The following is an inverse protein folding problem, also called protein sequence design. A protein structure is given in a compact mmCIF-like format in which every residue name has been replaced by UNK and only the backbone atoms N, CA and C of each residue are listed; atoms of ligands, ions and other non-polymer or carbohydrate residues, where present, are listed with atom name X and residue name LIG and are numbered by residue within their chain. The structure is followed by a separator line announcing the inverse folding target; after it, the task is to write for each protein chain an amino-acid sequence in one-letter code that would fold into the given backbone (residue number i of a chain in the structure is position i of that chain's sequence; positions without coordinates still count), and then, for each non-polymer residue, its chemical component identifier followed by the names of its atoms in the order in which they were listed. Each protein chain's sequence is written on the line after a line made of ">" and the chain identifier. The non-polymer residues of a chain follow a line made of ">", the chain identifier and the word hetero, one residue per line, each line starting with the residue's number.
data_IF_296332099130
#
_entry.id   IF_296332099130
#
_cell.length_a   1.000
_cell.length_b   1.000
_cell.length_c   1.000
_cell.angle_alpha   90.00
_cell.angle_beta   90.00
_cell.angle_gamma   90.00
#
_symmetry.space_group_name_H-M   'P 1'
#
loop_
_entity.id
_entity.type
_entity.pdbx_description
1 polymer ?
#
# COMPACT_ATOMS: atom_id res chain seq x y z
N UNK A 1 -12.07 -31.61 -8.15
CA UNK A 1 -12.14 -31.58 -8.05
C UNK A 1 -11.58 -30.59 -8.09
N UNK A 2 -11.46 -30.40 -8.01
CA UNK A 2 -10.79 -29.50 -7.72
C UNK A 2 -10.19 -29.05 -8.08
N UNK A 3 -10.29 -29.14 -8.23
CA UNK A 3 -8.70 -28.40 -8.40
C UNK A 3 -9.13 -27.91 -9.09
N UNK A 4 -9.41 -27.98 -9.27
CA UNK A 4 -9.35 -26.99 -9.90
C UNK A 4 -9.00 -26.20 -9.78
N UNK A 5 -9.39 -26.27 -9.52
CA UNK A 5 -9.11 -25.35 -9.42
C UNK A 5 -8.83 -24.45 -8.90
N UNK A 6 -9.21 -24.38 -8.50
CA UNK A 6 -9.21 -22.99 -8.52
C UNK A 6 -7.67 -22.64 -7.97
N UNK A 7 -7.20 -23.24 -7.70
CA UNK A 7 -5.99 -23.11 -7.41
C UNK A 7 -5.37 -21.97 -8.33
N UNK A 8 -6.18 -21.57 -9.34
CA UNK A 8 -5.49 -20.12 -10.23
C UNK A 8 -6.17 -18.90 -10.10
N UNK A 9 -7.46 -19.51 -9.58
CA UNK A 9 -8.03 -17.49 -9.56
C UNK A 9 -7.39 -16.50 -8.35
N UNK A 10 -7.25 -15.44 -9.74
CA UNK A 10 -6.64 -14.50 -9.19
C UNK A 10 -7.66 -13.90 -7.90
N UNK A 11 -6.85 -13.65 -6.95
CA UNK A 11 -7.43 -12.92 -5.65
C UNK A 11 -8.36 -11.50 -6.46
N UNK A 12 -9.61 -11.04 -6.27
CA UNK A 12 -10.63 -10.13 -6.81
C UNK A 12 -9.43 -8.53 -6.18
N UNK A 13 -8.77 -8.78 -4.80
CA UNK A 13 -8.28 -7.65 -4.24
C UNK A 13 -6.86 -7.45 -5.03
N UNK A 14 -5.96 -8.61 -5.11
CA UNK A 14 -4.90 -7.95 -5.87
C UNK A 14 -4.94 -7.44 -7.66
N UNK A 15 -6.46 -7.58 -8.08
CA UNK A 15 -6.71 -7.04 -9.74
C UNK A 15 -7.08 -5.85 -9.51
N UNK A 16 -7.88 -5.69 -8.32
CA UNK A 16 -8.42 -4.09 -7.96
C UNK A 16 -6.90 -3.32 -7.70
N UNK A 17 -6.29 -4.03 -6.87
CA UNK A 17 -4.93 -3.53 -6.64
C UNK A 17 -3.95 -2.55 -7.61
N UNK A 18 -3.98 -3.79 -8.38
CA UNK A 18 -3.17 -3.38 -9.63
C UNK A 18 -3.93 -2.06 -10.36
N UNK A 19 -5.53 -2.29 -10.94
CA UNK A 19 -6.56 -1.55 -11.02
C UNK A 19 -5.64 0.27 -10.68
N UNK A 20 -5.91 0.11 -9.82
CA UNK A 20 -5.80 1.33 -8.59
C UNK A 20 -4.44 1.71 -8.86
N UNK A 21 -3.68 1.29 -9.01
CA UNK A 21 -1.89 1.47 -9.46
C UNK A 21 -1.89 2.12 -10.57
N UNK A 22 -2.44 1.15 -11.77
CA UNK A 22 -2.18 1.85 -12.98
C UNK A 22 -2.72 3.08 -13.08
N UNK A 23 -4.33 3.45 -12.78
CA UNK A 23 -5.24 4.60 -13.24
C UNK A 23 -4.47 5.63 -12.32
N UNK A 24 -3.98 5.33 -11.08
CA UNK A 24 -3.15 6.54 -10.40
C UNK A 24 -2.38 6.87 -11.53
N UNK A 25 -1.13 6.26 -11.91
CA UNK A 25 0.14 6.70 -12.99
C UNK A 25 -0.83 7.23 -14.12
N UNK A 26 -1.28 6.43 -15.09
CA UNK A 26 -1.86 7.26 -15.91
C UNK A 26 -3.23 8.69 -16.28
N UNK A 27 -3.66 9.17 -14.71
CA UNK A 27 -4.08 9.95 -14.95
C UNK A 27 -3.43 11.22 -14.75
N UNK A 28 -2.05 10.96 -14.01
CA UNK A 28 -1.23 12.19 -13.68
C UNK A 28 -1.87 12.62 -11.88
N UNK A 29 -2.55 11.53 -11.58
CA UNK A 29 -3.12 11.61 -10.33
C UNK A 29 -2.46 10.30 -9.09
N UNK A 30 -1.10 10.43 -8.87
CA UNK A 30 -0.10 9.81 -8.40
C UNK A 30 -0.69 10.03 -6.73
N UNK A 31 -0.67 11.70 -6.43
CA UNK A 31 -1.12 12.12 -5.05
C UNK A 31 -2.31 13.41 -5.09
N UNK A 32 -2.95 12.89 -3.69
CA UNK A 32 -4.05 14.17 -3.58
C UNK A 32 -3.22 15.03 -3.11
N UNK A 33 -2.44 14.23 -1.76
CA UNK A 33 -1.75 15.78 -0.98
C UNK A 33 -0.16 14.99 -1.11
N UNK A 34 0.58 16.34 -1.83
CA UNK A 34 2.11 15.79 -2.43
C UNK A 34 3.24 16.43 -1.03
N UNK A 35 3.50 15.57 -0.15
CA UNK A 35 4.39 15.93 0.71
C UNK A 35 5.38 14.68 0.94
N UNK A 36 6.78 15.53 1.24
CA UNK A 36 7.98 14.07 1.97
C UNK A 36 7.08 14.07 3.38
N UNK A 37 6.62 15.08 3.76
CA UNK A 37 6.54 15.16 5.26
C UNK A 37 5.75 14.39 5.82
N UNK A 38 5.48 12.96 6.92
CA UNK A 38 4.67 12.54 7.35
C UNK A 38 3.99 13.15 8.40
N UNK A 39 3.91 14.55 8.75
CA UNK A 39 3.49 15.00 9.48
C UNK A 39 2.62 15.84 8.80
N UNK A 40 2.79 15.89 7.60
CA UNK A 40 1.73 16.77 6.51
C UNK A 40 0.81 15.86 6.21
N UNK A 41 1.52 14.65 5.61
CA UNK A 41 0.26 13.27 5.26
C UNK A 41 -0.44 12.71 6.22
N UNK A 42 -0.19 12.53 7.22
CA UNK A 42 -1.19 12.05 8.08
C UNK A 42 -2.23 13.02 8.70
N UNK A 43 -2.21 14.23 9.01
CA UNK A 43 -2.91 15.07 9.34
C UNK A 43 -3.91 15.31 8.49
N UNK A 44 -3.46 14.87 6.71
CA UNK A 44 -4.46 15.43 5.87
C UNK A 44 -5.56 13.92 5.81
N UNK A 45 -5.15 12.74 5.98
CA UNK A 45 -5.74 11.78 6.16
C UNK A 45 -7.11 11.80 6.79
N UNK A 46 -6.54 12.40 8.24
CA UNK A 46 -7.57 12.47 9.71
C UNK A 46 -8.75 13.03 9.30
N UNK A 47 -8.49 14.16 8.15
CA UNK A 47 -9.94 15.15 7.63
C UNK A 47 -10.22 14.36 6.58
N UNK A 48 -10.31 13.38 6.04
CA UNK A 48 -10.86 12.71 4.86
C UNK A 48 -11.24 11.59 5.02
N UNK A 49 -10.96 10.71 6.00
CA UNK A 49 -11.11 9.66 6.70
C UNK A 49 -12.01 9.41 7.61
N UNK A 50 -12.21 8.22 8.29
CA UNK A 50 -12.82 7.72 9.34
C UNK A 50 -11.65 7.07 10.41
N UNK A 51 -10.59 7.25 9.39
CA UNK A 51 -9.52 6.53 10.79
C UNK A 51 -8.26 7.33 10.26
N UNK A 52 -7.05 7.09 10.82
CA UNK A 52 -5.92 7.97 10.96
C UNK A 52 -5.01 6.91 10.56
N UNK A 53 -4.29 6.78 9.15
CA UNK A 53 -3.50 5.46 8.75
C UNK A 53 -2.16 5.87 9.40
N UNK A 54 -1.27 4.94 9.50
CA UNK A 54 0.13 5.59 10.30
C UNK A 54 0.67 5.84 8.86
N UNK A 55 1.62 6.85 9.06
CA UNK A 55 2.34 7.60 7.87
C UNK A 55 3.77 7.53 8.51
N UNK A 56 4.68 6.85 7.43
CA UNK A 56 6.02 6.81 7.99
C UNK A 56 6.88 7.39 6.57
N UNK A 57 7.75 7.89 6.82
CA UNK A 57 8.81 8.00 5.75
C UNK A 57 10.14 7.31 5.96
N UNK A 58 10.14 6.78 4.90
CA UNK A 58 11.85 5.58 4.59
C UNK A 58 12.51 6.04 3.95
N UNK A 59 12.77 7.41 3.52
CA UNK A 59 13.75 8.26 2.76
C UNK A 59 15.12 7.76 3.18
N UNK A 60 15.28 7.51 4.59
CA UNK A 60 16.75 7.57 4.97
C UNK A 60 17.37 5.57 4.45
N UNK A 61 16.30 5.08 3.56
CA UNK A 61 16.80 3.64 3.30
C UNK A 61 16.34 3.52 1.88
N UNK A 62 15.92 4.72 1.19
CA UNK A 62 16.11 5.34 -0.20
C UNK A 62 14.50 5.16 -0.88
N UNK A 63 13.47 4.61 0.16
CA UNK A 63 12.36 4.88 -0.32
C UNK A 63 11.52 6.39 0.40
N UNK A 64 11.81 7.34 -0.12
CA UNK A 64 10.65 8.36 0.22
C UNK A 64 9.67 8.28 0.44
N UNK A 65 8.86 9.15 0.98
CA UNK A 65 7.61 8.80 0.89
C UNK A 65 7.18 10.33 0.45
N UNK A 66 5.91 10.52 -0.73
CA UNK A 66 5.87 11.66 -1.60
C UNK A 66 4.41 12.36 -1.72
N UNK A 67 3.82 11.54 -0.94
CA UNK A 67 2.41 12.01 -0.75
C UNK A 67 1.25 11.09 -0.45
N UNK A 68 0.31 11.24 -0.50
CA UNK A 68 -1.03 10.21 -0.11
C UNK A 68 -2.27 10.61 -0.95
N UNK A 69 -3.23 9.96 -1.27
CA UNK A 69 -4.56 10.08 -1.96
C UNK A 69 -5.41 9.01 -1.15
N UNK A 70 -6.66 9.57 -1.56
CA UNK A 70 -7.61 8.90 -1.14
C UNK A 70 -8.25 7.92 -2.01
N UNK A 71 -8.43 6.57 -2.11
CA UNK A 71 -8.84 5.41 -3.20
C UNK A 71 -9.90 4.36 -2.68
N UNK A 72 -10.49 3.85 -3.21
CA UNK A 72 -11.42 3.03 -2.97
C UNK A 72 -11.48 1.54 -3.27
N UNK A 73 -11.32 0.52 -2.24
CA UNK A 73 -10.70 -0.76 -2.43
C UNK A 73 -12.09 -1.72 -1.61
N UNK A 74 -12.72 -2.66 -2.63
CA UNK A 74 -13.65 -3.92 -1.83
C UNK A 74 -14.82 -2.96 -1.35
N UNK A 75 -15.04 -1.83 -2.28
CA UNK A 75 -16.18 -1.43 -0.99
C UNK A 75 -16.14 -0.22 -0.05
N UNK A 76 -15.03 0.08 -0.29
CA UNK A 76 -14.67 1.11 0.70
C UNK A 76 -13.68 2.15 1.09
N UNK A 77 -13.38 3.20 1.37
CA UNK A 77 -12.82 4.29 1.54
C UNK A 77 -11.27 3.84 1.83
N UNK A 78 -10.23 3.79 1.24
CA UNK A 78 -8.96 3.44 1.65
C UNK A 78 -8.05 4.96 1.86
N UNK A 79 -6.69 4.71 2.24
CA UNK A 79 -5.64 5.86 2.29
C UNK A 79 -4.61 4.90 1.50
N UNK A 80 -4.05 5.89 0.72
CA UNK A 80 -2.98 5.19 -0.44
C UNK A 80 -1.79 6.39 0.11
N UNK A 81 -0.77 4.93 0.32
CA UNK A 81 0.43 6.26 0.65
C UNK A 81 1.45 6.09 -0.35
N UNK A 82 1.86 7.35 -0.60
CA UNK A 82 2.89 6.89 -1.40
C UNK A 82 4.27 7.05 -1.75
N UNK A 83 5.11 6.28 -1.93
CA UNK A 83 6.17 6.12 -2.16
C UNK A 83 6.64 6.13 -3.28
N UNK A 84 8.32 6.33 -3.53
CA UNK A 84 9.14 6.27 -4.18
C UNK A 84 10.24 5.81 -3.79
N UNK A 85 10.79 4.63 -5.71
CA UNK A 85 12.30 4.23 -5.16
C UNK A 85 13.07 4.36 -6.39
N UNK A 86 13.95 4.98 -6.95
CA UNK A 86 14.11 5.56 -8.11
C UNK A 86 13.35 6.17 -8.97
N UNK A 87 12.93 5.88 -9.91
CA UNK A 87 11.77 6.10 -10.93
C UNK A 87 10.50 5.35 -10.60
N UNK A 88 10.52 4.55 -9.64
CA UNK A 88 9.14 3.59 -9.51
C UNK A 88 8.57 4.09 -7.96
N UNK A 89 6.71 4.48 -8.97
CA UNK A 89 6.25 4.71 -7.65
C UNK A 89 6.31 3.04 -7.05
N UNK A 90 5.49 3.52 -5.52
CA UNK A 90 5.18 2.37 -5.18
C UNK A 90 3.77 3.12 -4.17
N UNK A 91 2.66 2.16 -4.43
CA UNK A 91 1.86 2.50 -3.85
C UNK A 91 0.98 1.63 -2.74
N UNK A 92 0.91 2.48 -1.26
CA UNK A 92 0.54 0.95 -0.22
C UNK A 92 -0.99 1.61 0.18
N UNK A 93 -1.94 0.95 -0.13
CA UNK A 93 -3.02 1.07 -0.03
C UNK A 93 -3.82 0.29 1.77
N UNK A 94 -3.78 0.75 2.65
CA UNK A 94 -4.12 1.16 4.01
C UNK A 94 -5.74 1.51 4.70
N UNK A 95 -6.12 0.28 5.26
CA UNK A 95 -7.81 0.54 5.97
C UNK A 95 -7.49 -0.32 7.01
N UNK A 96 -8.09 -0.13 8.17
CA UNK A 96 -8.57 -0.62 9.33
C UNK A 96 -9.22 -2.17 9.15
N UNK A 97 -8.51 -2.97 10.33
CA UNK A 97 -8.64 -4.37 10.53
C UNK A 97 -9.22 -4.93 11.38
N UNK A 98 -10.34 -5.53 11.82
CA UNK A 98 -10.80 -6.24 13.08
C UNK A 98 -9.70 -7.07 13.72
N UNK A 99 -8.87 -8.14 12.46
CA UNK A 99 -8.09 -9.05 13.01
C UNK A 99 -6.69 -8.30 12.92
N UNK A 100 -6.08 -8.44 14.08
CA UNK A 100 -4.87 -7.24 14.42
C UNK A 100 -3.40 -8.16 14.42
N UNK A 101 -4.16 -9.60 13.63
CA UNK A 101 -2.66 -10.63 14.00
C UNK A 101 -1.78 -10.19 12.60
N UNK A 102 -0.33 -9.53 13.34
CA UNK A 102 0.69 -9.38 12.76
C UNK A 102 1.23 -10.65 11.14
N UNK A 103 1.07 -10.05 10.10
CA UNK A 103 1.04 -10.75 9.32
C UNK A 103 1.70 -10.19 7.51
N UNK A 104 2.89 -10.54 7.03
CA UNK A 104 3.36 -10.13 5.42
C UNK A 104 2.96 -11.58 4.62
N UNK A 105 2.24 -11.10 3.41
CA UNK A 105 2.32 -12.32 2.36
C UNK A 105 3.41 -12.95 1.65
N UNK A 106 3.51 -13.99 1.14
CA UNK A 106 4.39 -13.95 -0.06
C UNK A 106 3.85 -13.06 -0.81
N UNK A 107 5.19 -13.02 -2.12
CA UNK A 107 5.07 -11.98 -3.37
C UNK A 107 3.83 -12.44 -3.50
N UNK A 108 2.93 -11.85 -4.67
CA UNK A 108 2.16 -11.92 -6.07
C UNK A 108 2.30 -11.06 -6.93
N UNK A 109 2.56 -11.73 -8.28
CA UNK A 109 2.76 -10.84 -9.64
C UNK A 109 1.42 -10.95 -10.38
N UNK A 110 1.30 -9.95 -11.11
CA UNK A 110 -0.06 -10.06 -11.47
C UNK A 110 0.47 -8.72 -12.63
N UNK A 111 0.37 -9.34 -13.91
CA UNK A 111 0.77 -7.91 -15.14
C UNK A 111 1.79 -7.23 -15.11
N UNK A 112 3.09 -7.65 -14.21
CA UNK A 112 4.19 -7.10 -14.26
C UNK A 112 4.04 -6.38 -12.79
N UNK A 113 3.11 -6.27 -12.20
CA UNK A 113 3.12 -6.03 -10.81
C UNK A 113 3.50 -6.77 -9.94
N UNK A 114 4.56 -6.12 -8.93
CA UNK A 114 4.65 -7.12 -7.50
C UNK A 114 3.78 -6.56 -6.50
N UNK A 115 3.84 -7.25 -5.68
CA UNK A 115 1.95 -7.00 -4.51
C UNK A 115 2.79 -8.10 -3.09
N UNK A 116 2.68 -7.10 -2.44
CA UNK A 116 2.64 -7.75 -0.75
C UNK A 116 1.36 -7.24 -0.13
N UNK A 117 0.74 -8.35 0.69
CA UNK A 117 -0.01 -7.75 1.90
C UNK A 117 0.01 -8.31 2.76
N UNK A 118 -0.82 -7.87 3.90
CA UNK A 118 -0.70 -8.15 5.18
C UNK A 118 -1.33 -7.37 5.98
N UNK A 119 -1.58 -7.50 7.24
CA UNK A 119 -2.09 -6.94 8.80
C UNK A 119 -0.69 -6.24 9.34
N UNK A 120 -0.67 -4.89 9.82
CA UNK A 120 0.46 -4.14 10.58
C UNK A 120 -0.48 -3.31 11.35
N UNK A 121 -0.36 -3.02 12.64
CA UNK A 121 -0.77 -2.02 13.63
C UNK A 121 -2.33 -1.92 13.42
N UNK A 122 -3.01 -3.15 13.53
CA UNK A 122 -4.60 -3.08 13.40
C UNK A 122 -4.70 -2.64 12.00
N UNK A 123 -4.13 -2.07 10.89
CA UNK A 123 -4.33 -2.15 9.34
C UNK A 123 -4.30 -3.08 8.39
N UNK A 124 -5.09 -3.49 7.89
CA UNK A 124 -4.40 -4.44 6.52
C UNK A 124 -4.06 -3.32 5.49
N UNK A 125 -3.27 -3.93 4.96
CA UNK A 125 -2.41 -3.25 3.72
C UNK A 125 -1.95 -3.50 2.64
N UNK A 126 -1.90 -3.57 1.10
CA UNK A 126 -1.05 -3.67 -0.11
C UNK A 126 -0.20 -2.75 -0.30
N UNK A 127 1.06 -3.78 -0.71
CA UNK A 127 2.27 -2.83 -1.55
C UNK A 127 1.93 -3.49 -2.81
N UNK A 128 2.03 -2.35 -4.06
CA UNK A 128 2.00 -2.63 -5.21
C UNK A 128 2.88 -1.47 -5.80
N UNK A 129 3.81 -2.36 -6.73
CA UNK A 129 4.62 -1.54 -7.71
C UNK A 129 5.40 -2.29 -9.18
N UNK A 130 6.19 -1.69 -9.94
CA UNK A 130 6.58 -2.48 -10.87
C UNK A 130 7.99 -2.64 -10.30
N UNK A 131 8.20 -2.24 -9.37
CA UNK A 131 9.85 -2.46 -8.46
C UNK A 131 10.47 -3.97 -8.73
N UNK A 132 11.62 -3.93 -9.04
CA UNK A 132 12.16 -5.39 -8.33
C UNK A 132 11.53 -5.77 -7.34
N UNK A 133 11.23 -7.48 -7.35
CA UNK A 133 10.35 -7.84 -6.51
C UNK A 133 11.17 -7.88 -5.00
N UNK A 134 12.15 -8.03 -5.05
CA UNK A 134 13.61 -8.37 -4.02
C UNK A 134 13.37 -7.22 -3.40
N UNK A 135 13.42 -6.27 -4.04
CA UNK A 135 13.56 -4.58 -3.54
C UNK A 135 12.37 -4.19 -2.41
N UNK A 136 10.97 -4.92 -3.44
CA UNK A 136 9.90 -4.05 -3.44
C UNK A 136 9.69 -4.86 -1.84
N UNK A 137 10.17 -6.63 -1.39
CA UNK A 137 10.01 -7.05 -0.17
C UNK A 137 10.76 -6.80 0.79
N UNK A 138 11.93 -6.00 0.55
CA UNK A 138 12.40 -5.47 1.44
C UNK A 138 11.34 -3.83 2.35
N UNK A 139 11.24 -3.29 0.98
CA UNK A 139 10.40 -2.23 1.68
C UNK A 139 9.05 -3.03 2.45
N UNK A 140 8.49 -4.10 2.23
CA UNK A 140 7.53 -4.14 2.69
C UNK A 140 7.74 -5.21 4.00
N UNK A 141 8.86 -5.08 4.54
CA UNK A 141 9.54 -5.26 6.06
C UNK A 141 9.95 -4.21 6.40
N UNK A 142 10.30 -3.42 5.24
CA UNK A 142 10.61 -2.21 6.86
C UNK A 142 9.29 -1.46 7.35
N UNK A 143 7.77 -1.62 6.17
CA UNK A 143 6.63 -0.96 6.84
C UNK A 143 6.22 -1.86 7.95
N UNK A 144 6.04 -3.31 7.64
CA UNK A 144 5.66 -4.08 8.88
C UNK A 144 7.07 -4.20 10.11
N UNK A 145 7.99 -3.52 10.11
CA UNK A 145 8.95 -3.69 10.90
C UNK A 145 8.89 -2.35 11.99
N UNK A 146 8.03 -1.02 10.94
CA UNK A 146 8.07 0.25 11.69
C UNK A 146 7.00 0.18 12.73
N UNK A 147 7.22 0.63 13.94
CA UNK A 147 6.35 0.84 15.52
C UNK A 147 4.91 1.38 14.90
N UNK A 148 4.40 1.58 15.92
CA UNK A 148 3.40 1.59 15.55
C UNK A 148 3.54 3.00 16.07
N UNK A 149 3.01 4.66 15.71
CA UNK A 149 3.01 5.68 16.37
C UNK A 149 1.95 6.20 17.11
N UNK A 150 2.45 6.79 17.97
CA UNK A 150 1.51 7.19 19.21
C UNK A 150 0.65 8.07 18.33
N UNK A 151 -0.31 8.67 18.04
CA UNK A 151 -1.48 9.19 17.90
C UNK A 151 -0.84 10.94 17.87
#
# INVERSE_FOLDING_TARGET
>A
MTALSGARAVDPTASEVVSGHVRSLMADHVTDVTSTDQHTVKPWFAGKLDFSPPVTDFAAADFPLIGGRLDYLQGRPVAALVYRHRNHVINVFVWPMSDTHERLSQAITLRGFHMFHGVHAGMAFWVVSDLNVEELASFARMLTAAPPKPS
#
